data_IF_255965196054
#
_entry.id   IF_255965196054
#
_cell.length_a   1.000
_cell.length_b   1.000
_cell.length_c   1.000
_cell.angle_alpha   90.00
_cell.angle_beta   90.00
_cell.angle_gamma   90.00
#
_symmetry.space_group_name_H-M   'P 1'
#
loop_
_entity.id
_entity.type
_entity.pdbx_description
1 polymer ?
#
# COMPACT_ATOMS: atom_id res chain seq x y z
N UNK A 1 15.36 0.57 17.88
CA UNK A 1 14.79 0.80 16.64
C UNK A 1 15.63 2.48 15.81
N UNK A 2 15.89 2.31 14.39
CA UNK A 2 16.36 3.39 14.04
C UNK A 2 15.30 3.57 12.73
N UNK A 3 14.25 5.03 13.21
CA UNK A 3 13.47 5.87 11.85
C UNK A 3 14.24 6.08 11.22
N UNK A 4 15.63 6.28 11.00
CA UNK A 4 16.10 6.88 9.56
C UNK A 4 16.46 5.86 8.78
N UNK A 5 16.79 4.54 9.55
CA UNK A 5 17.12 3.55 8.43
C UNK A 5 15.73 3.07 8.03
N UNK A 6 14.66 3.14 8.59
CA UNK A 6 13.34 2.57 8.15
C UNK A 6 13.22 3.54 7.12
N UNK A 7 13.00 4.80 7.61
CA UNK A 7 12.82 6.05 6.49
C UNK A 7 13.67 5.55 4.90
N UNK A 8 15.04 5.65 5.07
CA UNK A 8 15.60 5.18 3.50
C UNK A 8 15.71 3.83 2.90
N UNK A 9 14.91 2.67 3.67
CA UNK A 9 14.87 1.99 3.10
C UNK A 9 13.04 2.04 2.82
N UNK A 10 12.39 2.34 3.22
CA UNK A 10 11.03 2.53 2.56
C UNK A 10 11.13 3.42 1.28
N UNK A 11 11.72 4.55 1.25
CA UNK A 11 11.99 4.99 -0.07
C UNK A 11 12.63 4.58 -0.88
N UNK A 12 13.54 3.76 -0.85
CA UNK A 12 14.65 2.84 -1.98
C UNK A 12 13.92 1.87 -2.07
N UNK A 13 12.98 1.24 -1.37
CA UNK A 13 12.01 -0.11 -2.08
C UNK A 13 10.83 0.67 -2.63
N UNK A 14 10.08 1.67 -2.53
CA UNK A 14 9.11 2.59 -3.27
C UNK A 14 9.49 2.60 -4.44
N UNK A 15 10.76 3.58 -4.79
CA UNK A 15 11.37 3.91 -5.71
C UNK A 15 11.70 2.49 -6.46
N UNK A 16 12.16 1.54 -6.29
CA UNK A 16 12.39 0.38 -6.92
C UNK A 16 10.86 -0.50 -7.40
N UNK A 17 10.29 -0.13 -6.93
CA UNK A 17 8.85 -0.75 -7.38
C UNK A 17 7.99 0.16 -8.30
N UNK A 18 8.22 1.15 -7.71
CA UNK A 18 7.75 2.37 -9.21
C UNK A 18 8.11 2.17 -10.09
N UNK A 19 9.97 1.93 -10.41
CA UNK A 19 10.65 1.65 -11.46
C UNK A 19 10.32 -0.05 -12.12
N UNK A 20 9.93 -1.01 -11.33
CA UNK A 20 10.09 -2.47 -11.79
C UNK A 20 8.52 -2.11 -12.34
N UNK A 21 7.22 -1.77 -11.54
CA UNK A 21 5.63 -1.64 -11.90
C UNK A 21 5.35 -0.53 -13.32
N UNK A 22 6.50 0.16 -14.06
CA UNK A 22 6.61 1.55 -14.55
C UNK A 22 5.19 2.14 -14.84
N UNK A 23 4.56 2.28 -13.38
CA UNK A 23 3.36 3.09 -13.11
C UNK A 23 2.89 4.04 -14.27
N UNK A 24 1.52 4.66 -14.66
CA UNK A 24 1.51 5.53 -15.57
C UNK A 24 0.78 6.39 -14.19
N UNK A 25 1.10 8.14 -14.73
CA UNK A 25 0.33 9.18 -13.50
C UNK A 25 -1.52 8.55 -13.82
N UNK A 26 -1.98 8.39 -12.22
CA UNK A 26 -3.18 8.29 -12.16
C UNK A 26 -3.15 7.00 -11.81
N UNK A 27 -2.36 5.82 -11.51
CA UNK A 27 -2.70 4.56 -11.77
C UNK A 27 -2.41 4.49 -9.89
N UNK A 28 -2.50 3.52 -9.58
CA UNK A 28 -2.83 3.23 -7.84
C UNK A 28 -1.61 2.39 -7.55
N UNK A 29 -1.16 2.65 -6.05
CA UNK A 29 -0.33 1.22 -5.44
C UNK A 29 -1.44 1.44 -4.11
N UNK A 30 -1.37 0.31 -3.52
CA UNK A 30 -1.60 -0.16 -2.14
C UNK A 30 -0.53 -0.72 -1.33
N UNK A 31 -0.61 0.04 -0.45
CA UNK A 31 0.47 -0.26 0.90
C UNK A 31 -0.39 -1.08 2.18
N UNK A 32 -0.10 -2.49 2.59
CA UNK A 32 -0.52 -2.97 3.61
C UNK A 32 0.93 -3.03 4.34
N UNK A 33 0.93 -2.91 6.12
CA UNK A 33 1.54 -2.72 6.87
C UNK A 33 1.09 -3.18 8.27
N UNK A 34 2.13 -3.60 8.96
CA UNK A 34 1.86 -3.57 10.48
C UNK A 34 3.39 -2.95 11.47
N UNK A 35 2.92 -2.04 11.91
CA UNK A 35 4.08 -1.30 12.38
C UNK A 35 4.81 -2.24 13.83
N UNK A 36 4.15 -3.26 14.45
CA UNK A 36 3.87 -4.01 15.62
C UNK A 36 5.34 -5.16 14.90
N UNK A 37 4.90 -5.59 13.30
CA UNK A 37 5.86 -6.62 13.05
C UNK A 37 6.99 -5.93 12.71
N UNK A 38 7.12 -4.32 12.46
CA UNK A 38 8.41 -3.30 12.26
C UNK A 38 9.06 -3.19 13.35
N UNK A 39 8.68 -3.23 14.56
CA UNK A 39 9.26 -3.05 16.06
C UNK A 39 9.30 -4.58 16.46
N UNK A 40 9.64 -5.64 15.79
CA UNK A 40 9.74 -7.43 16.05
C UNK A 40 9.17 -7.84 17.23
N UNK A 41 7.67 -7.32 17.23
CA UNK A 41 6.15 -7.68 17.77
C UNK A 41 5.21 -8.00 17.30
N UNK A 42 4.95 -9.45 18.18
CA UNK A 42 3.57 -9.78 17.22
C UNK A 42 2.20 -8.83 16.60
N UNK A 43 2.10 -9.50 15.40
CA UNK A 43 1.26 -8.51 14.46
C UNK A 43 -0.32 -8.16 15.75
N UNK A 44 -0.51 -6.46 15.37
CA UNK A 44 -1.50 -6.41 16.20
C UNK A 44 -1.24 -5.78 17.82
N UNK A 45 -0.28 -6.27 18.07
CA UNK A 45 0.20 -6.12 19.85
C UNK A 45 0.66 -4.59 20.11
N UNK A 46 0.99 -4.16 19.67
CA UNK A 46 2.14 -2.74 19.95
C UNK A 46 1.71 -2.11 18.16
N UNK A 47 0.55 -0.74 18.03
CA UNK A 47 0.72 0.16 17.18
C UNK A 47 1.75 0.99 17.59
N UNK A 48 2.63 1.26 16.85
CA UNK A 48 3.22 2.57 16.89
C UNK A 48 3.11 3.52 15.93
N UNK A 49 2.45 4.70 16.86
CA UNK A 49 2.29 5.84 15.73
C UNK A 49 3.59 6.23 14.75
N UNK A 50 4.59 6.34 15.39
CA UNK A 50 6.37 7.12 14.79
C UNK A 50 6.43 6.50 13.71
N UNK A 51 6.06 5.08 13.75
CA UNK A 51 6.68 4.10 12.57
C UNK A 51 5.78 4.19 11.53
N UNK A 52 4.41 4.37 11.63
CA UNK A 52 3.66 4.89 10.46
C UNK A 52 3.51 6.10 10.25
N UNK A 53 3.98 6.96 10.80
CA UNK A 53 4.24 8.45 10.37
C UNK A 53 5.28 8.62 9.50
N UNK A 54 6.39 7.94 10.01
CA UNK A 54 7.55 7.76 8.76
C UNK A 54 7.54 6.95 7.99
N UNK A 55 6.96 5.98 7.93
CA UNK A 55 6.64 4.40 6.97
C UNK A 55 5.49 5.44 5.48
N UNK A 56 4.46 5.55 6.10
CA UNK A 56 3.25 6.61 4.90
C UNK A 56 3.52 7.52 4.91
N UNK A 57 4.24 8.15 5.85
CA UNK A 57 4.32 9.69 5.45
C UNK A 57 5.69 9.41 4.22
N UNK A 58 6.49 8.80 4.08
CA UNK A 58 7.68 8.69 2.75
C UNK A 58 6.82 8.23 1.90
N UNK A 59 5.97 7.06 1.82
CA UNK A 59 5.33 6.69 0.78
C UNK A 59 4.85 7.55 0.22
N UNK A 60 3.92 7.93 0.68
CA UNK A 60 2.70 9.25 0.04
C UNK A 60 3.19 10.54 -0.27
N UNK A 61 3.90 10.59 0.48
CA UNK A 61 5.16 11.66 -0.51
C UNK A 61 6.07 11.37 -1.80
N UNK A 62 6.60 10.11 -1.70
CA UNK A 62 7.16 9.79 -3.28
C UNK A 62 5.57 9.34 -4.44
N UNK A 63 4.83 9.08 -3.73
CA UNK A 63 3.93 8.70 -4.73
C UNK A 63 3.14 9.99 -5.23
N UNK A 64 3.04 10.86 -4.19
CA UNK A 64 2.22 12.08 -4.79
C UNK A 64 3.57 12.91 -6.21
N UNK A 65 4.55 13.22 -5.90
CA UNK A 65 5.77 12.90 -6.75
C UNK A 65 5.63 12.67 -7.82
N UNK A 66 5.36 11.70 -7.95
CA UNK A 66 5.09 10.92 -9.35
C UNK A 66 3.34 10.41 -10.10
N UNK A 67 2.69 11.59 -9.24
CA UNK A 67 1.40 11.17 -9.70
C UNK A 67 0.61 10.04 -9.71
N UNK A 68 0.82 9.39 -8.34
CA UNK A 68 0.28 8.36 -8.28
C UNK A 68 -0.70 8.07 -6.63
N UNK A 69 -1.92 7.39 -6.82
CA UNK A 69 -2.87 7.43 -5.97
C UNK A 69 -2.55 6.82 -4.82
N UNK A 70 -1.77 6.77 -3.57
CA UNK A 70 -1.91 5.93 -2.79
C UNK A 70 -3.09 5.58 -2.17
N UNK A 71 -3.00 4.02 -1.84
CA UNK A 71 -4.34 3.33 -1.42
C UNK A 71 -3.83 2.56 -0.38
N UNK A 72 -4.28 2.65 0.94
CA UNK A 72 -3.51 2.44 2.35
C UNK A 72 -4.77 1.46 2.87
N UNK A 73 -4.19 0.00 2.88
CA UNK A 73 -4.91 -0.78 3.95
C UNK A 73 -5.32 -0.59 5.53
N UNK A 74 -6.33 -0.59 5.52
CA UNK A 74 -6.70 -0.76 7.11
C UNK A 74 -6.48 -2.77 7.60
N UNK A 75 -6.70 -2.56 9.23
CA UNK A 75 -6.52 -3.83 9.61
C UNK A 75 -7.63 -4.92 9.53
N UNK A 76 -7.89 -5.79 9.84
CA UNK A 76 -9.28 -6.78 9.58
C UNK A 76 -10.27 -6.17 10.46
N UNK A 77 -10.31 -5.47 11.40
CA UNK A 77 -10.75 -4.69 12.38
C UNK A 77 -12.40 -4.22 11.20
N UNK A 78 -11.72 -3.63 10.76
CA UNK A 78 -12.34 -2.21 9.75
C UNK A 78 -12.35 -3.56 8.22
N UNK A 79 -12.50 -4.83 7.89
CA UNK A 79 -12.71 -5.44 7.11
C UNK A 79 -11.09 -5.42 6.03
N UNK A 80 -10.34 -4.69 6.72
CA UNK A 80 -9.20 -4.82 5.24
C UNK A 80 -9.24 -3.34 4.23
N UNK A 81 -10.59 -2.51 4.98
CA UNK A 81 -10.89 -1.37 4.25
C UNK A 81 -9.58 -0.60 3.56
N UNK A 82 -10.19 0.35 2.22
CA UNK A 82 -8.89 1.34 2.17
C UNK A 82 -9.18 2.56 2.59
N UNK A 83 -7.97 3.50 2.65
CA UNK A 83 -8.12 4.87 3.04
C UNK A 83 -7.54 5.15 1.44
N UNK A 84 -7.98 6.03 0.89
CA UNK A 84 -8.13 6.77 -0.74
C UNK A 84 -8.06 8.16 -0.65
N UNK A 85 -7.49 8.98 -1.67
CA UNK A 85 -7.83 9.90 -1.75
C UNK A 85 -9.52 10.23 -2.45
N UNK A 86 -10.52 10.62 -2.19
CA UNK A 86 -11.76 11.13 -2.99
C UNK A 86 -11.63 10.72 -4.09
N UNK A 87 -11.02 11.58 -5.19
CA UNK A 87 -10.12 11.58 -6.33
C UNK A 87 -10.22 10.71 -7.61
N UNK A 88 -9.98 9.36 -6.07
CA UNK A 88 -9.88 8.19 -6.59
C UNK A 88 -11.27 7.41 -6.40
N UNK A 89 -11.10 7.30 -5.69
CA UNK A 89 -13.17 6.98 -5.36
C UNK A 89 -13.56 7.39 -6.68
N UNK A 90 -14.11 8.62 -6.64
CA UNK A 90 -14.49 9.29 -7.65
C UNK A 90 -14.07 8.63 -9.61
N UNK A 91 -12.77 8.48 -9.36
CA UNK A 91 -12.24 8.08 -10.50
C UNK A 91 -12.76 6.25 -10.91
N UNK A 92 -12.89 5.85 -10.11
CA UNK A 92 -12.93 4.59 -9.78
C UNK A 92 -14.55 3.93 -9.59
N UNK A 93 -15.49 5.04 -9.58
CA UNK A 93 -16.77 4.21 -9.29
C UNK A 93 -16.83 4.18 -8.06
N UNK A 94 -15.92 3.75 -6.82
CA UNK A 94 -15.85 3.55 -5.64
C UNK A 94 -16.94 4.11 -4.42
N UNK A 95 -17.69 3.37 -3.88
CA UNK A 95 -18.68 4.00 -2.68
C UNK A 95 -18.21 4.08 -1.77
N UNK A 96 -17.62 5.72 -1.18
CA UNK A 96 -17.14 5.84 0.26
C UNK A 96 -18.15 5.24 1.32
N UNK A 97 -17.48 4.18 2.27
CA UNK A 97 -17.93 3.83 3.58
C UNK A 97 -18.01 4.63 4.86
N UNK A 98 -18.39 4.53 5.63
CA UNK A 98 -18.69 5.49 7.19
C UNK A 98 -18.18 4.54 8.30
N UNK A 99 -16.58 4.95 7.66
CA UNK A 99 -16.15 4.27 9.09
C UNK A 99 -15.02 5.47 9.00
N UNK A 100 -14.46 5.61 10.55
CA UNK A 100 -13.18 6.40 10.38
C UNK A 100 -12.05 5.42 10.97
N UNK A 101 -10.86 5.36 10.71
CA UNK A 101 -9.96 4.57 10.85
C UNK A 101 -8.89 4.72 12.53
N UNK A 102 -9.05 4.24 13.42
CA UNK A 102 -8.15 4.39 14.37
C UNK A 102 -7.32 3.43 14.51
N UNK A 103 -6.56 3.54 16.10
CA UNK A 103 -5.05 2.95 16.37
C UNK A 103 -5.59 1.32 16.45
N UNK A 104 -6.70 1.90 17.14
CA UNK A 104 -7.10 -0.05 17.93
C UNK A 104 -8.05 -0.59 16.42
N UNK A 105 -8.90 -0.14 16.06
CA UNK A 105 -10.01 -0.65 14.66
C UNK A 105 -9.50 0.24 13.35
N UNK A 106 -8.05 -0.34 12.83
CA UNK A 106 -7.95 0.19 11.24
C UNK A 106 -6.52 0.48 11.10
N UNK A 107 -6.12 0.40 12.75
CA UNK A 107 -4.22 0.42 12.31
C UNK A 107 -3.18 1.63 12.30
N UNK A 108 -2.03 1.64 12.86
CA UNK A 108 -1.31 2.92 12.38
C UNK A 108 -1.26 3.54 10.77
N UNK A 109 -1.05 2.55 9.81
CA UNK A 109 -0.96 2.74 8.94
C UNK A 109 -2.52 3.81 8.15
N UNK A 110 -3.41 2.91 8.35
CA UNK A 110 -4.81 3.85 8.06
C UNK A 110 -5.03 5.27 9.20
N UNK A 111 -5.07 5.16 10.06
CA UNK A 111 -4.76 6.07 10.97
C UNK A 111 -4.19 7.40 10.43
N UNK A 112 -2.90 6.94 10.07
CA UNK A 112 -2.28 8.19 9.65
C UNK A 112 -2.26 8.40 8.03
N UNK A 113 -2.68 7.70 7.41
CA UNK A 113 -3.43 7.99 5.81
C UNK A 113 -4.57 9.14 6.31
N UNK A 114 -5.66 8.66 6.86
CA UNK A 114 -6.64 9.53 6.81
C UNK A 114 -6.17 11.11 7.64
N UNK A 115 -4.94 11.46 7.85
CA UNK A 115 -4.35 12.80 8.41
C UNK A 115 -3.35 13.06 7.20
N UNK A 116 -2.78 12.17 7.24
CA UNK A 116 -2.01 12.80 5.15
C UNK A 116 -2.32 13.09 3.93
N UNK A 117 -3.30 12.47 3.76
CA UNK A 117 -4.28 12.66 2.23
C UNK A 117 -4.89 13.63 2.01
N UNK A 118 -5.14 14.07 1.05
CA UNK A 118 -5.56 15.88 0.69
C UNK A 118 -7.47 15.71 1.16
N UNK A 119 -7.97 14.51 0.64
CA UNK A 119 -9.27 15.00 0.99
C UNK A 119 -9.31 12.70 1.11
N UNK A 120 -9.69 12.59 2.28
CA UNK A 120 -9.16 10.77 2.56
C UNK A 120 -10.94 10.29 2.75
N UNK A 121 -10.88 9.15 2.37
CA UNK A 121 -12.51 8.06 2.52
C UNK A 121 -11.93 7.16 2.31
N UNK A 122 -12.80 6.73 2.86
CA UNK A 122 -11.96 4.86 3.43
C UNK A 122 -13.16 4.63 1.95
N UNK A 123 -13.12 3.35 1.35
CA UNK A 123 -14.30 2.12 0.37
C UNK A 123 -13.36 0.56 0.39
N UNK A 124 -14.66 -0.06 0.79
CA UNK A 124 -14.23 -1.33 0.62
C UNK A 124 -12.81 -1.70 -0.09
N UNK A 125 -12.80 -1.76 -1.23
CA UNK A 125 -12.12 -2.43 -1.52
C UNK A 125 -11.59 -1.49 -3.36
N UNK A 126 -10.30 -1.97 -4.05
CA UNK A 126 -10.19 -1.13 -5.34
C UNK A 126 -9.18 -2.28 -6.17
N UNK A 127 -9.12 -2.59 -7.21
CA UNK A 127 -8.17 -2.86 -8.41
C UNK A 127 -7.02 -2.06 -8.38
N UNK A 128 -5.83 -2.10 -8.00
CA UNK A 128 -4.54 -1.74 -8.08
C UNK A 128 -3.77 -2.25 -8.97
N UNK A 129 -2.36 -1.61 -9.21
CA UNK A 129 -1.54 -1.66 -10.34
C UNK A 129 -0.20 -2.31 -9.90
N UNK A 130 0.08 -2.17 -8.18
CA UNK A 130 1.24 -2.32 -7.76
C UNK A 130 0.87 -2.25 -5.87
N UNK A 131 1.76 -3.41 -5.13
CA UNK A 131 1.47 -3.08 -4.01
C UNK A 131 2.68 -3.51 -2.83
N UNK A 132 2.93 -2.60 -1.53
CA UNK A 132 3.85 -2.98 -1.12
C UNK A 132 3.64 -3.87 0.48
N UNK A 133 3.64 -4.87 0.72
CA UNK A 133 3.20 -5.60 1.83
C UNK A 133 4.78 -5.49 2.83
N UNK A 134 4.17 -5.12 4.02
CA UNK A 134 5.18 -5.19 5.19
C UNK A 134 4.62 -5.96 6.61
N UNK A 135 5.07 -7.26 6.59
CA UNK A 135 4.90 -7.73 8.00
C UNK A 135 3.67 -9.05 7.49
N UNK A 136 3.61 -9.06 5.89
CA UNK A 136 2.24 -10.38 5.71
C UNK A 136 0.99 -9.90 5.81
N UNK A 137 0.51 -8.49 5.68
CA UNK A 137 -0.46 -8.13 5.93
C UNK A 137 -1.50 -8.60 5.02
N UNK A 138 -1.03 -9.05 3.88
CA UNK A 138 -1.67 -9.85 2.53
C UNK A 138 -2.92 -8.49 2.11
N UNK A 139 -2.01 -7.72 0.94
CA UNK A 139 -2.64 -6.86 0.08
C UNK A 139 -3.21 -7.37 -0.68
N UNK A 140 -3.48 -8.84 -1.85
CA UNK A 140 -3.52 -9.29 -2.63
C UNK A 140 -4.51 -9.14 -3.43
N UNK A 141 -5.78 -9.39 -2.26
CA UNK A 141 -7.83 -9.12 -2.45
C UNK A 141 -7.31 -7.52 -3.23
N UNK A 142 -6.13 -6.38 -3.39
CA UNK A 142 -6.77 -5.29 -3.81
C UNK A 142 -5.80 -4.98 -5.09
N UNK A 143 -4.97 -6.09 -5.92
CA UNK A 143 -4.44 -5.99 -6.48
C UNK A 143 -5.25 -6.57 -8.06
N UNK A 144 -4.98 -6.34 -9.01
CA UNK A 144 -5.65 -6.55 -10.55
C UNK A 144 -5.45 -7.87 -10.61
N UNK A 145 -5.91 -8.62 -11.36
CA UNK A 145 -5.26 -9.95 -11.55
C UNK A 145 -3.89 -10.30 -12.34
N UNK A 146 -3.22 -10.81 -12.51
CA UNK A 146 -1.91 -11.48 -12.52
C UNK A 146 -0.55 -10.46 -12.06
N UNK A 147 -0.56 -10.79 -10.70
CA UNK A 147 0.72 -10.24 -9.82
C UNK A 147 1.87 -10.67 -10.63
N UNK A 148 3.07 -10.04 -10.21
CA UNK A 148 4.34 -10.47 -10.85
C UNK A 148 4.98 -10.21 -9.55
N UNK A 149 5.75 -10.93 -8.91
CA UNK A 149 6.60 -10.45 -7.78
C UNK A 149 7.95 -9.65 -7.94
N UNK A 150 8.06 -8.66 -7.20
CA UNK A 150 9.06 -7.45 -7.80
C UNK A 150 10.49 -7.95 -6.59
N UNK A 151 11.59 -7.94 -6.63
CA UNK A 151 12.26 -8.18 -6.04
C UNK A 151 13.10 -7.10 -5.11
N UNK A 152 13.71 -6.87 -3.92
CA UNK A 152 14.75 -5.91 -3.71
C UNK A 152 15.86 -7.12 -3.17
N UNK A 153 16.90 -5.92 -2.69
CA UNK A 153 18.12 -6.27 -1.44
C UNK A 153 17.03 -6.25 -0.41
N UNK A 154 16.82 -4.96 -0.54
CA UNK A 154 15.91 -5.25 0.96
C UNK A 154 14.96 -6.00 1.05
N UNK A 155 14.74 -7.27 2.31
CA UNK A 155 14.31 -8.09 2.58
C UNK A 155 13.22 -7.90 3.51
N UNK A 156 13.72 -7.03 4.47
CA UNK A 156 12.84 -6.61 5.78
C UNK A 156 12.51 -5.20 6.30
N UNK A 157 11.33 -4.57 6.16
CA UNK A 157 11.37 -2.96 7.14
C UNK A 157 11.39 -3.15 8.55
N UNK A 158 12.80 -2.84 9.44
CA UNK A 158 12.48 -2.87 10.32
C UNK A 158 13.03 -4.65 10.53
N UNK A 159 12.20 -4.75 11.45
CA UNK A 159 11.69 -7.03 11.38
C UNK A 159 10.86 -7.36 10.85
N UNK A 160 9.80 -6.67 10.17
CA UNK A 160 8.89 -7.15 8.96
C UNK A 160 9.15 -7.69 8.03
N UNK A 161 8.89 -8.27 7.33
CA UNK A 161 9.27 -9.27 6.02
C UNK A 161 8.79 -7.95 4.98
N UNK A 162 9.02 -7.89 3.76
CA UNK A 162 9.10 -7.22 2.61
C UNK A 162 8.22 -8.35 1.57
N UNK A 163 7.12 -7.46 1.31
CA UNK A 163 6.59 -8.39 -0.18
C UNK A 163 6.12 -6.69 -1.00
N UNK A 164 6.48 -7.22 -2.32
CA UNK A 164 6.40 -6.49 -3.87
C UNK A 164 5.61 -7.16 -5.02
N UNK A 165 4.86 -6.37 -5.11
CA UNK A 165 4.37 -6.80 -6.66
C UNK A 165 4.00 -5.73 -7.20
N UNK A 166 3.98 -6.44 -8.70
CA UNK A 166 3.40 -5.38 -9.42
C UNK A 166 1.89 -6.07 -10.86
N UNK A 167 1.71 -5.59 -11.26
CA UNK A 167 0.58 -6.42 -12.11
C UNK A 167 1.20 -6.04 -13.47
N UNK A 168 0.46 -7.22 -14.39
CA UNK A 168 1.01 -6.89 -16.12
C UNK A 168 -0.57 -6.62 -16.38
N UNK A 169 -0.67 -6.06 -18.01
CA UNK A 169 -0.99 -6.85 -18.73
C UNK A 169 -1.74 -8.32 -18.90
N UNK A 170 -3.06 -8.85 -18.92
CA UNK A 170 -3.34 -10.37 -18.85
C UNK A 170 -3.33 -10.19 -20.31
N UNK A 171 -2.82 -11.79 -20.53
CA UNK A 171 -2.72 -12.57 -22.26
C UNK A 171 -3.84 -13.19 -22.17
N UNK A 172 -5.09 -12.62 -22.87
CA UNK A 172 -6.22 -13.06 -23.08
C UNK A 172 -6.41 -13.33 -24.66
N UNK A 173 -7.06 -14.84 -25.40
CA UNK A 173 -6.84 -15.11 -26.22
C UNK A 173 -6.33 -16.41 -27.09
N UNK A 174 -6.87 -16.88 -27.82
CA UNK A 174 -6.71 -18.01 -28.53
C UNK A 174 -5.32 -17.61 -30.01
N UNK A 175 -5.06 -18.58 -30.35
CA UNK A 175 -4.05 -18.86 -31.53
C UNK A 175 -4.00 -17.52 -32.42
N UNK A 176 -5.04 -17.20 -32.83
CA UNK A 176 -5.06 -16.00 -33.60
C UNK A 176 -4.76 -14.40 -32.60
N UNK A 177 -4.78 -14.41 -31.49
CA UNK A 177 -4.70 -13.18 -30.84
C UNK A 177 -3.40 -12.70 -31.14
N UNK A 178 -3.16 -11.19 -31.16
CA UNK A 178 -2.20 -10.10 -30.87
C UNK A 178 -2.11 -10.16 -29.20
N UNK A 179 -0.84 -9.77 -28.96
CA UNK A 179 -0.33 -8.84 -28.08
C UNK A 179 0.67 -8.01 -28.53
N UNK A 180 0.44 -6.83 -27.71
CA UNK A 180 1.60 -5.66 -27.42
C UNK A 180 2.51 -5.71 -26.18
#
# INVERSE_FOLDING_TARGET
MDLNKIEEDVRRVTLELLEAANLKPYEALVVGGSTSEIAGQKLGTATNLEVAKVVVGTIVSILKEHKIYPVIQGCEHINRALVVERAFAEKHNLEPVNVIPVMHAGGGFATVAMETLDDPVVVESAKVSAGIDIGDVFIGMHLKNIGVVVRSEIKTIGEAHLSMIRTRPKLIGGERAKHF
#
